data_IF_952154434033
#
_entry.id   IF_952154434033
#
_cell.length_a   1.000
_cell.length_b   1.000
_cell.length_c   1.000
_cell.angle_alpha   90.00
_cell.angle_beta   90.00
_cell.angle_gamma   90.00
#
_symmetry.space_group_name_H-M   'P 1'
#
loop_
_entity.id
_entity.type
_entity.pdbx_description
1 polymer ?
#
# COMPACT_ATOMS: atom_id res chain seq x y z
N UNK A 1 17.02 -16.49 21.36
CA UNK A 1 16.61 -16.28 20.17
C UNK A 1 17.75 -15.33 19.54
N UNK A 2 18.56 -15.44 18.52
CA UNK A 2 20.12 -15.03 17.92
C UNK A 2 19.34 -13.77 17.30
N UNK A 3 20.29 -12.64 17.88
CA UNK A 3 19.91 -11.31 17.25
C UNK A 3 20.75 -11.05 15.83
N UNK A 4 21.19 -12.56 15.48
CA UNK A 4 21.83 -12.69 13.96
C UNK A 4 20.36 -12.35 12.88
N UNK A 5 19.20 -13.29 13.60
CA UNK A 5 17.70 -13.54 12.69
C UNK A 5 17.11 -12.44 12.52
N UNK A 6 17.18 -11.71 13.76
CA UNK A 6 16.44 -10.55 13.60
C UNK A 6 16.81 -9.19 12.88
N UNK A 7 18.09 -9.15 12.90
CA UNK A 7 18.66 -8.35 11.87
C UNK A 7 18.64 -8.72 10.08
N UNK A 8 17.94 -9.33 9.19
CA UNK A 8 17.92 -9.68 8.11
C UNK A 8 16.91 -8.59 7.41
N UNK A 9 16.78 -8.20 6.35
CA UNK A 9 16.21 -7.12 5.82
C UNK A 9 15.02 -8.59 4.81
N UNK A 10 13.38 -8.44 5.34
CA UNK A 10 12.73 -9.35 4.72
C UNK A 10 12.16 -8.59 3.18
N UNK A 11 12.92 -9.01 2.17
CA UNK A 11 12.69 -8.73 0.94
C UNK A 11 11.16 -8.46 0.20
N UNK A 12 10.62 -9.79 0.87
CA UNK A 12 9.05 -9.84 0.05
C UNK A 12 7.96 -8.51 0.67
N UNK A 13 8.57 -8.29 1.75
CA UNK A 13 7.83 -6.53 2.20
C UNK A 13 8.21 -5.98 1.38
N UNK A 14 9.35 -5.47 0.92
CA UNK A 14 9.51 -4.65 -0.14
C UNK A 14 8.90 -4.67 -1.47
N UNK A 15 8.80 -6.20 -2.15
CA UNK A 15 7.96 -6.26 -3.32
C UNK A 15 6.75 -5.69 -3.37
N UNK A 16 6.31 -6.12 -1.85
CA UNK A 16 4.77 -5.91 -1.50
C UNK A 16 4.25 -4.65 -1.34
N UNK A 17 5.35 -3.94 -0.27
CA UNK A 17 5.06 -2.10 -0.88
C UNK A 17 5.30 -2.05 -2.08
N UNK A 18 5.88 -1.98 -3.20
CA UNK A 18 6.51 -1.56 -4.27
C UNK A 18 5.17 -1.87 -5.39
N UNK A 19 4.70 -3.04 -5.12
CA UNK A 19 3.39 -3.94 -5.71
C UNK A 19 2.24 -2.81 -5.62
N UNK A 20 1.86 -2.35 -3.91
CA UNK A 20 1.02 -1.54 -3.71
C UNK A 20 1.25 0.19 -4.08
N UNK A 21 2.28 0.68 -4.31
CA UNK A 21 2.15 1.81 -5.11
C UNK A 21 2.21 1.85 -6.41
N UNK A 22 2.13 0.79 -6.91
CA UNK A 22 1.92 0.78 -8.45
C UNK A 22 0.48 1.25 -8.65
N UNK A 23 -0.39 0.18 -7.94
CA UNK A 23 -2.29 0.40 -7.73
C UNK A 23 -2.52 1.72 -7.39
N UNK A 24 -1.95 2.12 -6.18
CA UNK A 24 -2.19 3.46 -5.56
C UNK A 24 -2.50 4.87 -6.89
N UNK A 25 -0.99 4.49 -7.36
CA UNK A 25 -1.14 6.11 -8.31
C UNK A 25 -2.21 6.15 -9.35
N UNK A 26 -2.87 4.38 -10.04
CA UNK A 26 -3.57 4.81 -10.90
C UNK A 26 -4.97 5.19 -10.45
N UNK A 27 -5.40 5.23 -9.12
CA UNK A 27 -6.23 5.82 -8.86
C UNK A 27 -6.44 7.32 -8.50
N UNK A 28 -5.01 7.67 -7.98
CA UNK A 28 -4.63 8.67 -7.27
C UNK A 28 -4.81 9.82 -8.08
N UNK A 29 -4.21 9.34 -9.50
CA UNK A 29 -4.01 10.48 -10.73
C UNK A 29 -5.10 11.19 -11.08
N UNK A 30 -6.37 9.96 -10.92
CA UNK A 30 -8.10 10.77 -11.35
C UNK A 30 -8.07 12.07 -10.82
N UNK A 31 -8.24 12.08 -9.29
CA UNK A 31 -8.53 13.27 -8.65
C UNK A 31 -7.37 14.73 -8.97
N UNK A 32 -5.94 13.94 -8.64
CA UNK A 32 -4.93 15.05 -8.85
C UNK A 32 -4.88 15.98 -10.29
N UNK A 33 -5.44 15.26 -11.46
CA UNK A 33 -5.83 16.00 -12.93
C UNK A 33 -7.03 16.03 -13.14
N UNK A 34 -8.20 16.15 -12.28
CA UNK A 34 -9.50 16.43 -11.74
C UNK A 34 -10.01 15.69 -13.78
N UNK A 35 -9.74 14.20 -13.81
CA UNK A 35 -9.96 13.97 -14.89
C UNK A 35 -11.72 13.59 -14.90
N UNK A 36 -11.94 14.04 -15.96
CA UNK A 36 -13.99 13.82 -16.31
C UNK A 36 -14.36 12.57 -15.86
N UNK A 37 -15.63 12.52 -15.73
CA UNK A 37 -16.24 11.13 -15.31
C UNK A 37 -16.29 10.48 -17.24
N UNK A 38 -15.87 9.51 -17.48
CA UNK A 38 -16.23 9.17 -19.29
C UNK A 38 -17.63 8.93 -19.55
N UNK A 39 -17.82 9.05 -20.59
CA UNK A 39 -18.94 8.63 -21.36
C UNK A 39 -19.20 7.25 -21.88
N UNK A 40 -20.73 6.59 -20.95
CA UNK A 40 -21.06 5.16 -21.17
C UNK A 40 -20.49 4.92 -22.85
N UNK A 41 -20.38 3.04 -22.28
CA UNK A 41 -19.65 2.72 -23.45
C UNK A 41 -18.44 2.93 -24.67
N UNK A 42 -17.89 3.56 -23.85
CA UNK A 42 -16.37 4.17 -24.42
C UNK A 42 -15.53 2.98 -23.43
N UNK A 43 -13.96 3.14 -23.94
CA UNK A 43 -12.92 2.43 -23.46
C UNK A 43 -12.10 2.89 -22.29
N UNK A 44 -12.64 4.45 -21.90
CA UNK A 44 -12.41 5.22 -20.66
C UNK A 44 -13.54 4.41 -19.78
N UNK A 45 -14.72 4.32 -20.09
CA UNK A 45 -15.32 4.09 -19.68
C UNK A 45 -15.66 2.59 -18.32
N UNK A 46 -14.75 1.76 -19.77
CA UNK A 46 -14.47 0.06 -18.86
C UNK A 46 -12.78 0.00 -18.89
N UNK A 47 -12.14 1.06 -18.62
CA UNK A 47 -11.36 1.58 -17.51
C UNK A 47 -11.64 1.79 -16.59
N UNK A 48 -12.49 2.83 -16.49
CA UNK A 48 -12.86 3.33 -14.89
C UNK A 48 -13.69 1.96 -14.02
N UNK A 49 -14.65 1.34 -14.58
CA UNK A 49 -14.59 0.06 -14.53
C UNK A 49 -13.92 -1.00 -13.67
N UNK A 50 -12.60 -1.55 -14.78
CA UNK A 50 -11.84 -1.62 -14.44
C UNK A 50 -10.70 -1.44 -13.33
N UNK A 51 -10.54 -0.14 -12.95
CA UNK A 51 -10.31 0.23 -11.52
C UNK A 51 -11.19 0.14 -10.68
N UNK A 52 -12.35 0.42 -10.49
CA UNK A 52 -13.14 0.12 -9.59
C UNK A 52 -13.08 -1.63 -9.08
N UNK A 53 -12.97 -2.61 -9.69
CA UNK A 53 -13.21 -3.62 -9.52
C UNK A 53 -11.76 -4.49 -8.71
N UNK A 54 -10.60 -3.81 -9.94
CA UNK A 54 -9.39 -4.48 -9.30
C UNK A 54 -8.38 -3.74 -8.59
N UNK A 55 -8.49 -2.12 -8.77
CA UNK A 55 -7.63 -1.65 -7.96
C UNK A 55 -7.74 -0.53 -6.94
N UNK A 56 -9.45 0.14 -7.13
CA UNK A 56 -9.88 0.86 -5.82
C UNK A 56 -9.81 0.22 -4.39
N UNK A 57 -9.21 0.72 -3.40
CA UNK A 57 -9.01 -0.13 -2.09
C UNK A 57 -8.18 -1.04 -2.15
N UNK A 58 -8.04 -1.81 -2.89
CA UNK A 58 -7.44 -3.04 -2.83
C UNK A 58 -5.82 -2.89 -2.66
N UNK A 59 -4.94 -2.00 -3.47
CA UNK A 59 -3.53 -1.57 -2.91
C UNK A 59 -3.39 -0.59 -1.77
N UNK A 60 -4.33 0.33 -1.39
CA UNK A 60 -4.53 0.95 0.05
C UNK A 60 -4.61 -0.12 1.13
N UNK A 61 -5.60 -0.92 0.69
CA UNK A 61 -5.48 -2.02 1.87
C UNK A 61 -4.54 -3.31 2.10
N UNK A 62 -3.40 -3.15 0.93
CA UNK A 62 -2.35 -4.15 1.20
C UNK A 62 -1.23 -3.40 1.78
N UNK A 63 -1.44 -1.53 1.42
CA UNK A 63 -0.40 -0.69 1.65
C UNK A 63 -0.69 -0.38 3.36
N UNK A 64 -1.74 -0.32 3.57
CA UNK A 64 -2.06 -0.62 5.26
C UNK A 64 -1.74 -2.03 6.43
N UNK A 65 -2.17 -2.72 5.60
CA UNK A 65 -1.65 -3.98 6.17
C UNK A 65 -0.37 -3.92 6.50
N UNK A 66 0.39 -3.48 5.58
CA UNK A 66 2.37 -3.95 5.51
C UNK A 66 2.64 -2.64 6.23
N UNK A 67 2.08 -1.39 6.63
CA UNK A 67 2.21 -0.49 7.48
C UNK A 67 2.08 -1.18 8.84
N UNK A 68 0.81 -1.92 9.14
CA UNK A 68 1.00 -2.82 10.44
C UNK A 68 2.10 -4.08 10.77
N UNK A 69 2.69 -4.58 9.80
CA UNK A 69 3.32 -5.53 9.57
C UNK A 69 5.03 -4.67 9.76
N UNK A 70 5.11 -3.64 9.56
CA UNK A 70 6.17 -2.84 9.87
C UNK A 70 6.54 -2.02 10.72
N UNK A 71 5.35 -1.54 11.77
CA UNK A 71 4.99 -1.12 13.00
C UNK A 71 5.83 -1.96 13.86
N UNK A 72 5.16 -2.88 13.70
CA UNK A 72 5.68 -4.64 15.08
C UNK A 72 7.25 -5.03 14.40
N UNK A 73 7.58 -5.15 13.13
CA UNK A 73 8.93 -5.11 12.91
C UNK A 73 10.06 -3.91 13.61
N UNK A 74 9.83 -3.14 13.22
CA UNK A 74 9.94 -1.90 14.25
C UNK A 74 10.56 -1.50 15.25
N UNK A 75 9.29 -1.56 15.86
CA UNK A 75 9.61 -1.71 17.61
C UNK A 75 10.49 -3.09 18.46
N UNK A 76 10.37 -4.25 17.85
CA UNK A 76 10.86 -5.46 18.05
C UNK A 76 12.13 -5.18 17.74
N UNK A 77 12.87 -4.87 16.38
CA UNK A 77 13.88 -4.57 16.67
C UNK A 77 14.48 -3.67 17.57
N UNK A 78 13.93 -2.36 17.53
CA UNK A 78 14.67 -1.16 18.39
C UNK A 78 14.66 -1.82 20.00
N UNK A 79 13.80 -2.56 20.33
CA UNK A 79 13.88 -3.01 21.60
C UNK A 79 14.70 -4.51 21.68
N UNK A 80 14.96 -4.80 20.66
CA UNK A 80 15.87 -6.09 20.48
C UNK A 80 17.55 -5.29 20.32
N UNK A 81 17.59 -4.31 20.16
CA UNK A 81 19.01 -3.20 20.37
C UNK A 81 19.24 -2.93 21.13
N UNK A 82 18.33 -2.73 22.20
CA UNK A 82 18.53 -1.95 23.40
C UNK A 82 18.01 -0.62 23.59
N UNK A 83 17.35 -0.19 22.47
CA UNK A 83 16.92 1.03 21.96
C UNK A 83 14.88 1.30 22.84
N UNK A 84 14.65 2.49 23.18
CA UNK A 84 13.15 1.95 23.77
C UNK A 84 12.33 2.31 22.13
N UNK A 85 11.80 1.03 21.86
CA UNK A 85 11.43 0.82 21.03
C UNK A 85 10.20 2.08 20.39
N UNK A 86 9.27 2.26 21.67
CA UNK A 86 8.18 3.25 21.63
C UNK A 86 8.48 4.64 21.41
N UNK A 87 9.75 5.12 21.94
CA UNK A 87 9.77 6.22 21.93
C UNK A 87 10.37 6.81 20.26
N UNK A 88 11.00 6.05 19.64
CA UNK A 88 11.64 5.89 18.30
C UNK A 88 10.65 5.76 17.33
N UNK A 89 9.67 5.09 17.93
CA UNK A 89 8.21 4.58 17.11
C UNK A 89 7.34 6.34 16.50
N UNK A 90 6.95 6.49 18.33
CA UNK A 90 6.44 8.20 17.96
C UNK A 90 7.01 8.95 17.99
N UNK A 91 8.49 9.07 17.50
CA UNK A 91 9.37 10.37 16.94
C UNK A 91 9.00 10.07 15.28
N UNK A 92 9.14 8.70 14.57
CA UNK A 92 8.51 8.14 13.59
C UNK A 92 7.26 8.70 12.78
N UNK A 93 6.46 8.15 13.79
CA UNK A 93 5.26 8.96 13.36
C UNK A 93 4.76 10.44 13.47
N UNK A 94 5.80 11.34 14.25
CA UNK A 94 5.02 12.34 14.42
C UNK A 94 5.92 12.96 12.71
N UNK A 95 6.96 12.44 12.61
CA UNK A 95 7.98 13.05 11.59
C UNK A 95 7.19 12.32 10.10
N UNK A 96 6.43 11.08 10.13
CA UNK A 96 5.41 10.72 9.19
C UNK A 96 3.97 12.01 8.73
N UNK A 97 3.56 12.36 9.98
CA UNK A 97 2.79 13.17 10.02
C UNK A 97 3.13 14.71 9.57
N UNK A 98 4.30 15.19 10.00
CA UNK A 98 4.79 16.26 8.93
C UNK A 98 4.73 16.17 7.64
N UNK A 99 6.12 14.95 6.76
CA UNK A 99 4.83 15.09 5.30
C UNK A 99 4.05 14.78 5.06
N UNK A 100 2.85 14.16 5.86
CA UNK A 100 1.70 14.19 5.69
C UNK A 100 1.05 15.70 5.67
N UNK A 101 0.84 16.44 6.53
CA UNK A 101 0.62 17.82 6.42
C UNK A 101 0.96 18.84 5.40
N UNK A 102 2.51 18.49 5.11
CA UNK A 102 2.71 18.98 3.56
C UNK A 102 2.04 18.56 2.47
N UNK A 103 1.76 16.88 2.81
CA UNK A 103 1.39 16.87 1.13
C UNK A 103 -0.29 17.10 0.99
N UNK A 104 -1.06 16.88 2.21
CA UNK A 104 -2.33 16.80 2.17
C UNK A 104 -2.85 18.57 1.09
N UNK A 105 -1.47 19.59 1.58
CA UNK A 105 -1.97 20.87 0.70
C UNK A 105 -2.44 20.59 -0.92
N UNK A 106 -1.40 19.30 -1.62
CA UNK A 106 -1.38 18.79 -2.77
C UNK A 106 -2.12 18.06 -2.97
N UNK A 107 -2.51 17.05 -2.31
CA UNK A 107 -3.47 15.56 -2.56
C UNK A 107 -4.47 15.41 -1.43
N UNK A 108 -5.35 15.91 -1.47
CA UNK A 108 -6.49 16.03 0.10
C UNK A 108 -6.73 14.66 0.58
N UNK A 109 -7.05 13.86 -0.57
CA UNK A 109 -6.89 11.84 -0.69
C UNK A 109 -5.83 11.27 0.30
N UNK A 110 -4.38 12.01 0.49
CA UNK A 110 -3.81 11.67 1.09
C UNK A 110 -3.24 10.94 2.67
N UNK A 111 -2.35 9.68 2.27
CA UNK A 111 -2.83 8.80 2.98
C UNK A 111 -1.82 8.77 4.70
N UNK A 112 -0.52 9.66 4.37
CA UNK A 112 0.53 9.75 5.52
C UNK A 112 0.21 10.21 7.24
N UNK A 113 -0.94 11.43 7.09
CA UNK A 113 -1.47 11.69 8.04
C UNK A 113 -2.45 10.76 8.78
N UNK A 114 -3.13 9.82 7.68
CA UNK A 114 -3.80 9.02 8.45
C UNK A 114 -3.43 7.68 9.25
N UNK A 115 -2.52 7.73 8.48
CA UNK A 115 -1.48 6.46 9.47
C UNK A 115 -0.43 7.12 10.40
N UNK A 116 0.11 8.43 9.99
CA UNK A 116 0.26 8.59 11.70
C UNK A 116 -0.45 8.84 13.02
N UNK A 117 -1.80 9.54 12.80
CA UNK A 117 -2.89 9.18 13.75
C UNK A 117 -3.66 7.77 14.32
N UNK A 118 -3.46 6.73 13.03
CA UNK A 118 -4.03 5.37 13.24
C UNK A 118 -2.27 4.79 14.01
N UNK A 119 -1.88 5.08 13.91
CA UNK A 119 -0.38 4.59 14.32
C UNK A 119 -0.39 4.40 15.79
N UNK A 120 -0.55 6.27 16.17
CA UNK A 120 -0.83 6.57 17.87
C UNK A 120 -1.65 5.40 18.25
N UNK A 121 -3.12 5.12 17.54
CA UNK A 121 -4.14 4.49 18.24
C UNK A 121 -3.80 3.25 18.17
N UNK A 122 -2.69 2.01 17.40
CA UNK A 122 -2.39 0.41 17.43
C UNK A 122 -1.43 0.41 18.18
N UNK A 123 -0.59 2.25 19.14
CA UNK A 123 0.70 1.45 19.33
C UNK A 123 0.83 1.25 20.84
N UNK A 124 -0.80 0.66 22.09
CA UNK A 124 -0.88 0.01 23.00
C UNK A 124 -1.15 -1.49 22.39
N UNK A 125 -1.06 -1.47 21.32
CA UNK A 125 -1.65 -3.05 20.84
C UNK A 125 -0.01 -4.07 20.33
N UNK A 126 0.69 -2.97 20.50
CA UNK A 126 1.98 -3.99 20.18
C UNK A 126 2.26 -4.67 21.35
N UNK A 127 2.03 -4.50 22.59
CA UNK A 127 2.27 -5.31 23.61
C UNK A 127 0.67 -6.65 23.89
N UNK A 128 -0.04 -6.31 22.85
CA UNK A 128 -1.39 -7.60 23.32
C UNK A 128 -1.08 -8.81 22.60
N UNK A 129 -1.29 -9.69 23.10
CA UNK A 129 -1.37 -10.97 22.71
C UNK A 129 -1.65 -11.39 21.25
N UNK A 130 -1.13 -11.72 20.29
CA UNK A 130 -1.45 -12.32 18.94
C UNK A 130 -2.58 -12.53 18.78
N UNK A 131 -3.40 -13.39 19.54
CA UNK A 131 -4.47 -13.83 19.11
C UNK A 131 -5.79 -12.79 19.69
N UNK A 132 -5.36 -11.27 20.21
CA UNK A 132 -6.10 -10.55 20.21
C UNK A 132 -5.76 -9.57 19.24
N UNK A 133 -4.79 -9.61 18.69
CA UNK A 133 -4.78 -8.60 17.64
C UNK A 133 -5.24 -9.27 16.20
N UNK A 134 -5.48 -10.43 16.47
CA UNK A 134 -5.48 -11.54 14.86
C UNK A 134 -7.42 -11.42 15.33
N UNK A 135 -8.23 -11.86 16.44
CA UNK A 135 -9.25 -11.78 16.49
C UNK A 135 -10.34 -10.19 16.44
N UNK A 136 -9.64 -9.50 17.11
CA UNK A 136 -10.34 -8.39 17.22
C UNK A 136 -10.01 -7.65 16.18
N UNK A 137 -8.76 -7.54 15.33
CA UNK A 137 -8.66 -6.91 13.96
C UNK A 137 -9.73 -7.64 12.65
N UNK A 138 -9.95 -8.95 12.82
CA UNK A 138 -10.56 -9.82 12.10
C UNK A 138 -11.88 -9.22 12.19
N UNK A 139 -12.69 -9.32 13.51
CA UNK A 139 -13.95 -8.74 13.77
C UNK A 139 -14.12 -7.41 12.98
N UNK A 140 -13.35 -6.50 13.39
CA UNK A 140 -13.58 -5.40 13.24
C UNK A 140 -13.64 -4.86 12.15
N UNK A 141 -12.50 -5.69 11.07
CA UNK A 141 -12.37 -5.80 9.59
C UNK A 141 -13.85 -6.12 9.10
N UNK A 142 -14.25 -7.37 9.42
CA UNK A 142 -15.96 -7.85 9.43
C UNK A 142 -16.74 -6.93 9.05
N UNK A 143 -17.21 -6.15 10.14
CA UNK A 143 -18.12 -5.64 11.19
C UNK A 143 -18.06 -4.30 9.53
N UNK A 144 -16.67 -3.42 9.27
CA UNK A 144 -16.88 -2.12 8.64
C UNK A 144 -16.71 -2.40 7.17
N UNK A 145 -16.40 -3.57 7.21
CA UNK A 145 -16.74 -3.61 5.56
C UNK A 145 -17.90 -4.22 5.22
N UNK A 146 -18.86 -5.01 6.09
CA UNK A 146 -20.51 -4.64 6.17
C UNK A 146 -21.00 -3.73 5.68
N UNK A 147 -20.59 -3.05 6.55
CA UNK A 147 -21.11 -1.40 6.32
C UNK A 147 -20.21 -0.66 5.39
N UNK A 148 -19.00 -1.14 4.66
CA UNK A 148 -18.80 0.07 3.37
C UNK A 148 -17.94 1.39 4.60
N UNK A 149 -17.43 0.69 5.46
CA UNK A 149 -16.88 2.18 6.17
C UNK A 149 -14.89 2.19 6.30
N UNK A 150 -14.98 2.11 4.68
CA UNK A 150 -13.48 2.48 4.16
C UNK A 150 -12.36 2.49 4.98
N UNK A 151 -12.62 4.39 5.45
CA UNK A 151 -11.60 5.13 5.96
C UNK A 151 -11.43 4.77 8.10
N UNK A 152 -12.49 3.82 8.47
CA UNK A 152 -11.81 3.14 9.58
C UNK A 152 -11.71 1.88 9.48
N UNK A 153 -11.22 0.95 8.22
CA UNK A 153 -10.72 0.13 7.97
C UNK A 153 -9.51 -0.46 8.11
N UNK A 154 -9.03 1.29 8.53
CA UNK A 154 -7.38 1.47 8.52
C UNK A 154 -7.19 0.47 9.79
N UNK A 155 -7.59 0.98 10.93
CA UNK A 155 -7.07 0.16 12.05
C UNK A 155 -7.34 -1.05 12.62
N UNK A 156 -8.14 -1.93 11.90
CA UNK A 156 -8.24 -3.25 11.99
C UNK A 156 -7.31 -3.93 11.13
N UNK A 157 -7.02 -3.47 9.63
CA UNK A 157 -5.58 -3.72 8.76
C UNK A 157 -4.54 -3.45 9.57
N UNK A 158 -4.05 -2.28 9.92
CA UNK A 158 -3.02 -2.44 11.10
C UNK A 158 -2.92 -3.20 12.19
N UNK A 159 -3.99 -3.73 12.61
CA UNK A 159 -3.86 -4.87 13.59
C UNK A 159 -4.08 -6.22 13.15
N UNK A 160 -4.76 -6.10 12.23
CA UNK A 160 -4.19 -7.40 11.36
C UNK A 160 -2.06 -7.58 10.73
N UNK A 161 -1.95 -6.45 10.66
CA UNK A 161 -0.57 -5.98 9.83
C UNK A 161 0.31 -6.45 11.42
N UNK A 162 0.03 -6.18 12.32
CA UNK A 162 0.69 -6.41 13.82
C UNK A 162 0.83 -8.19 14.42
N UNK A 163 -0.53 -8.82 13.77
CA UNK A 163 -0.77 -10.30 14.34
C UNK A 163 0.45 -10.64 13.52
N UNK A 164 0.33 -10.37 11.47
CA UNK A 164 0.93 -10.95 10.88
C UNK A 164 2.31 -11.28 11.00
N UNK A 165 2.95 -9.87 12.31
CA UNK A 165 4.34 -9.93 12.16
C UNK A 165 4.68 -10.28 13.41
N UNK A 166 3.66 -10.54 14.84
CA UNK A 166 4.20 -11.93 15.69
C UNK A 166 4.08 -12.90 15.42
N UNK A 167 3.04 -13.63 14.61
CA UNK A 167 2.86 -14.79 14.01
C UNK A 167 4.24 -14.97 13.10
N UNK A 168 4.97 -14.01 12.72
CA UNK A 168 6.59 -14.35 11.81
C UNK A 168 6.42 -14.50 10.76
N UNK A 169 4.81 -14.56 10.05
CA UNK A 169 4.67 -14.87 8.58
C UNK A 169 5.28 -14.78 7.44
N UNK A 170 5.97 -13.45 7.57
CA UNK A 170 6.67 -12.93 6.12
C UNK A 170 8.03 -13.54 6.57
N UNK A 171 8.70 -14.25 7.89
CA UNK A 171 9.65 -14.51 7.72
C UNK A 171 10.67 -16.42 7.91
N UNK A 172 8.60 -16.77 7.55
CA UNK A 172 8.84 -18.33 7.41
C UNK A 172 8.11 -18.92 6.51
N UNK A 173 7.46 -17.47 5.35
CA UNK A 173 7.05 -17.95 3.72
C UNK A 173 7.69 -18.83 3.02
N UNK A 174 8.88 -19.36 2.79
CA UNK A 174 9.50 -20.68 2.30
C UNK A 174 9.17 -22.11 2.84
N UNK A 175 9.15 -22.07 4.49
CA UNK A 175 8.57 -23.16 5.01
C UNK A 175 7.30 -23.49 5.01
N UNK A 176 6.61 -22.37 4.32
CA UNK A 176 4.86 -22.78 4.73
C UNK A 176 4.24 -22.53 3.32
N UNK A 177 4.81 -23.09 2.35
CA UNK A 177 4.77 -22.53 0.78
C UNK A 177 3.05 -23.54 0.75
N UNK A 178 2.87 -24.13 1.03
CA UNK A 178 1.67 -25.25 1.07
C UNK A 178 0.32 -24.70 1.60
N UNK A 179 0.64 -23.73 2.52
CA UNK A 179 -0.41 -23.15 3.59
C UNK A 179 -0.66 -21.67 2.93
N UNK A 180 0.34 -21.03 2.40
CA UNK A 180 -0.19 -20.02 1.16
C UNK A 180 -0.99 -20.45 0.25
N UNK A 181 -0.78 -21.11 -0.32
CA UNK A 181 -1.20 -21.90 -1.30
C UNK A 181 -2.57 -22.20 -1.36
N UNK A 182 -2.70 -22.79 -0.46
CA UNK A 182 -4.01 -23.56 0.15
C UNK A 182 -5.19 -21.82 0.40
N UNK A 183 -4.14 -21.33 1.21
CA UNK A 183 -4.75 -20.02 1.46
C UNK A 183 -5.43 -19.13 0.71
N UNK A 184 -4.15 -18.96 -0.73
CA UNK A 184 -3.91 -17.81 -1.63
C UNK A 184 -5.67 -18.50 -2.39
N UNK A 185 -5.57 -19.88 -2.72
CA UNK A 185 -6.50 -21.08 -3.41
C UNK A 185 -7.88 -20.05 -2.96
N UNK A 186 -8.04 -20.41 -1.63
CA UNK A 186 -9.55 -19.75 -1.07
C UNK A 186 -9.41 -18.65 -0.80
N UNK A 187 -9.05 -17.26 -1.05
CA UNK A 187 -9.14 -16.24 -1.67
C UNK A 187 -9.35 -16.18 -2.89
N UNK A 188 -8.65 -16.74 -3.72
CA UNK A 188 -8.60 -16.54 -4.95
C UNK A 188 -10.55 -16.72 -5.55
N UNK A 189 -11.00 -18.12 -4.92
CA UNK A 189 -12.20 -18.62 -4.95
C UNK A 189 -13.50 -17.44 -4.88
N UNK A 190 -12.86 -16.77 -2.92
CA UNK A 190 -13.75 -15.87 -2.90
C UNK A 190 -13.92 -14.44 -3.44
N UNK A 191 -12.71 -14.12 -4.06
CA UNK A 191 -12.27 -12.85 -5.12
C UNK A 191 -13.01 -12.71 -6.26
N UNK A 192 -13.41 -13.91 -6.83
CA UNK A 192 -13.53 -14.51 -7.81
C UNK A 192 -15.32 -14.30 -7.94
N UNK A 193 -16.09 -15.15 -6.93
CA UNK A 193 -17.23 -15.00 -6.20
C UNK A 193 -17.97 -13.15 -6.44
N UNK A 194 -16.82 -12.62 -5.53
CA UNK A 194 -17.33 -11.33 -5.22
C UNK A 194 -17.29 -10.11 -6.37
N UNK A 195 -16.27 -10.61 -7.15
CA UNK A 195 -16.08 -9.65 -8.38
C UNK A 195 -16.83 -9.92 -9.49
N UNK A 196 -17.28 -11.32 -9.23
CA UNK A 196 -18.82 -11.22 -10.02
C UNK A 196 -19.71 -10.81 -9.53
N UNK A 197 -20.47 -11.11 -8.42
CA UNK A 197 -21.22 -9.98 -7.71
C UNK A 197 -21.55 -8.33 -7.95
N UNK A 198 -19.91 -8.23 -7.71
CA UNK A 198 -19.64 -6.61 -8.11
C UNK A 198 -20.35 -6.48 -9.02
N UNK A 199 -19.43 -6.96 -10.35
CA UNK A 199 -19.52 -6.56 -11.75
C UNK A 199 -21.31 -7.00 -12.11
N UNK A 200 -22.12 -7.82 -11.27
CA UNK A 200 -23.53 -7.61 -12.18
C UNK A 200 -24.30 -6.70 -11.56
N UNK A 201 -24.12 -5.74 -10.63
CA UNK A 201 -24.13 -4.69 -10.02
C UNK A 201 -23.42 -3.28 -10.85
N UNK A 202 -22.61 -3.48 -11.72
CA UNK A 202 -22.03 -2.07 -12.80
C UNK A 202 -23.26 -0.91 -13.02
N UNK A 203 -23.15 0.01 -12.73
CA UNK A 203 -24.38 0.62 -13.45
C UNK A 203 -23.42 0.80 -15.17
N UNK A 204 -24.80 1.42 -15.70
CA UNK A 204 -24.11 1.64 -17.13
C UNK A 204 -23.90 2.96 -16.94
N UNK A 205 -23.76 3.95 -16.30
CA UNK A 205 -22.94 5.04 -16.36
C UNK A 205 -22.66 5.05 -15.07
N UNK A 206 -21.09 5.94 -14.81
CA UNK A 206 -21.03 6.22 -13.40
C UNK A 206 -21.15 7.56 -13.23
N UNK A 207 -22.50 7.61 -12.50
CA UNK A 207 -22.74 9.01 -12.08
C UNK A 207 -22.22 10.44 -13.00
N UNK A 208 -23.43 10.79 -13.68
CA UNK A 208 -23.31 12.10 -14.14
C UNK A 208 -24.94 13.13 -12.80
N UNK A 209 -24.28 14.00 -12.31
CA UNK A 209 -25.23 14.66 -11.44
C UNK A 209 -25.39 14.27 -10.39
N UNK A 210 -25.04 13.00 -9.76
CA UNK A 210 -26.23 12.65 -8.61
C UNK A 210 -25.52 10.69 -8.47
N UNK A 211 -24.71 10.69 -7.36
CA UNK A 211 -24.61 9.31 -7.17
C UNK A 211 -25.88 8.47 -7.34
N UNK A 212 -25.89 8.03 -8.73
CA UNK A 212 -27.30 6.68 -8.57
C UNK A 212 -27.31 5.78 -7.48
N UNK A 213 -28.15 5.15 -7.18
CA UNK A 213 -28.37 4.36 -5.97
C UNK A 213 -27.26 3.10 -6.69
N UNK A 214 -27.15 2.71 -7.93
CA UNK A 214 -26.79 1.44 -8.66
C UNK A 214 -24.85 1.99 -8.34
N UNK A 215 -24.47 3.27 -8.79
CA UNK A 215 -23.48 3.34 -8.13
C UNK A 215 -22.72 3.18 -6.89
N UNK A 216 -23.63 3.63 -6.14
CA UNK A 216 -23.44 2.96 -4.22
C UNK A 216 -23.25 1.96 -4.00
N UNK A 217 -24.47 1.67 -4.34
CA UNK A 217 -24.31 -0.01 -4.48
C UNK A 217 -22.89 -0.97 -4.97
N UNK A 218 -22.48 -0.31 -6.11
CA UNK A 218 -21.28 -1.42 -6.50
C UNK A 218 -20.03 -0.71 -6.05
N UNK A 219 -20.25 0.09 -5.53
CA UNK A 219 -18.62 0.89 -4.57
C UNK A 219 -18.77 0.28 -3.21
N UNK A 220 -19.98 0.12 -2.44
CA UNK A 220 -19.62 -0.38 -1.25
C UNK A 220 -19.82 -2.07 -1.25
N UNK A 221 -20.04 -2.10 -2.63
CA UNK A 221 -19.80 -4.12 -2.69
C UNK A 221 -18.16 -4.11 -2.93
N UNK A 222 -17.98 -3.12 -3.97
CA UNK A 222 -16.09 -3.14 -3.98
C UNK A 222 -15.29 -2.78 -2.68
N UNK A 223 -16.43 -1.98 -1.43
CA UNK A 223 -15.06 -1.75 -0.75
C UNK A 223 -15.85 -3.33 0.36
N UNK A 224 -16.43 -3.73 0.63
CA UNK A 224 -16.67 -4.84 1.49
C UNK A 224 -16.38 -5.91 1.06
N UNK A 225 -15.58 -6.24 -0.20
CA UNK A 225 -14.75 -7.47 -0.84
C UNK A 225 -13.12 -6.92 -1.01
N UNK A 226 -13.04 -5.48 -0.80
CA UNK A 226 -11.53 -5.30 -1.05
C UNK A 226 -10.74 -6.24 -0.05
N UNK A 227 -10.68 -6.15 1.06
CA UNK A 227 -9.92 -6.92 2.07
C UNK A 227 -10.23 -8.70 1.78
N UNK A 228 -10.92 -8.88 1.21
CA UNK A 228 -10.87 -10.29 0.36
C UNK A 228 -9.72 -10.40 -0.94
N UNK A 229 -10.33 -9.47 -1.60
CA UNK A 229 -9.46 -9.44 -3.35
C UNK A 229 -7.81 -9.00 -2.83
N UNK A 230 -7.81 -8.21 -1.95
CA UNK A 230 -6.49 -7.54 -1.31
C UNK A 230 -5.78 -8.99 -0.82
N UNK A 231 -6.30 -9.62 0.15
CA UNK A 231 -5.51 -11.12 0.57
C UNK A 231 -4.71 -11.83 -0.70
N UNK A 232 -5.80 -11.88 -1.42
CA UNK A 232 -5.23 -12.97 -2.95
C UNK A 232 -4.32 -12.24 -3.15
N UNK A 233 -4.44 -11.21 -3.81
CA UNK A 233 -3.45 -10.12 -4.24
C UNK A 233 -1.34 -10.61 -3.14
N UNK A 234 -1.77 -9.97 -1.95
CA UNK A 234 -0.40 -10.54 -1.51
C UNK A 234 -0.28 -12.12 -1.10
N UNK A 235 -1.18 -13.22 -1.30
CA UNK A 235 -1.08 -14.23 -1.52
C UNK A 235 -0.72 -14.98 -2.94
N UNK A 236 -0.86 -14.54 -3.56
CA UNK A 236 -0.80 -14.22 -5.34
C UNK A 236 0.78 -13.87 -5.60
N UNK A 237 1.18 -12.77 -4.74
CA UNK A 237 2.88 -12.41 -5.15
C UNK A 237 3.58 -12.78 -4.27
N UNK A 238 3.20 -13.32 -3.17
CA UNK A 238 4.01 -14.04 -2.08
C UNK A 238 4.64 -15.59 -2.88
N UNK A 239 3.45 -16.32 -3.36
CA UNK A 239 3.38 -17.63 -4.40
C UNK A 239 4.74 -17.26 -5.74
N UNK A 240 3.91 -16.37 -6.17
CA UNK A 240 5.29 -15.78 -7.46
C UNK A 240 6.44 -15.51 -7.37
N UNK A 241 6.95 -14.92 -6.16
CA UNK A 241 8.21 -14.39 -5.37
C UNK A 241 8.64 -15.65 -5.15
N UNK A 242 8.65 -17.04 -5.11
CA UNK A 242 9.23 -18.45 -5.04
C UNK A 242 9.88 -18.56 -6.12
N UNK A 243 9.20 -18.10 -7.56
CA UNK A 243 9.92 -18.75 -8.23
C UNK A 243 11.45 -17.69 -8.74
N UNK A 244 12.51 -18.16 -9.12
CA UNK A 244 14.02 -17.04 -9.81
C UNK A 244 13.62 -15.93 -10.40
N UNK A 245 12.80 -16.50 -11.53
CA UNK A 245 12.46 -16.04 -12.48
C UNK A 245 11.61 -14.51 -12.57
N UNK A 246 10.67 -15.11 -11.68
CA UNK A 246 10.03 -13.98 -11.44
C UNK A 246 10.48 -13.25 -10.31
N UNK A 247 11.42 -13.61 -8.98
CA UNK A 247 12.19 -12.91 -8.37
C UNK A 247 13.22 -11.59 -9.40
N UNK A 248 13.84 -12.20 -10.10
CA UNK A 248 14.84 -11.14 -11.25
C UNK A 248 14.13 -10.29 -11.94
N UNK A 249 12.80 -10.93 -12.69
CA UNK A 249 12.20 -10.06 -13.39
C UNK A 249 11.55 -8.72 -12.84
N UNK A 250 11.01 -9.02 -11.45
CA UNK A 250 10.21 -7.92 -10.31
C UNK A 250 11.62 -7.32 -9.73
N UNK A 251 12.61 -7.58 -10.03
CA UNK A 251 13.84 -6.88 -8.92
C UNK A 251 13.74 -5.77 -9.28
N UNK A 252 13.25 -4.66 -9.71
CA UNK A 252 13.37 -3.15 -10.10
C UNK A 252 12.12 -2.88 -9.40
N UNK A 253 10.63 -3.52 -8.79
CA UNK A 253 9.69 -3.18 -7.70
C UNK A 253 10.39 -3.52 -6.21
N UNK A 254 11.26 -4.46 -5.87
CA UNK A 254 12.16 -4.35 -4.82
C UNK A 254 12.56 -2.99 -4.45
N UNK A 255 13.30 -2.62 -5.30
CA UNK A 255 13.61 -1.08 -5.20
C UNK A 255 13.20 -0.02 -5.21
N UNK A 256 11.98 -0.12 -5.69
CA UNK A 256 10.41 0.93 -5.52
C UNK A 256 10.13 0.95 -4.35
N UNK A 257 9.71 -0.37 -3.91
CA UNK A 257 9.05 -0.92 -2.52
C UNK A 257 9.95 -0.50 -1.54
N UNK A 258 11.61 0.00 -1.40
CA UNK A 258 12.17 0.44 -0.79
C UNK A 258 12.34 2.14 -0.34
N UNK A 259 11.96 2.26 -1.58
CA UNK A 259 12.07 3.98 -1.55
C UNK A 259 10.65 4.31 -1.49
N UNK A 260 9.24 3.90 -1.01
CA UNK A 260 8.02 3.64 -0.98
C UNK A 260 7.61 5.19 -0.70
N UNK A 261 8.53 5.79 0.64
CA UNK A 261 7.93 7.29 0.98
C UNK A 261 8.12 8.05 -0.38
N UNK A 262 9.59 8.00 -0.70
CA UNK A 262 10.23 8.66 -1.85
C UNK A 262 9.30 8.45 -2.92
N UNK A 263 8.91 7.65 -3.10
CA UNK A 263 8.57 7.08 -4.90
C UNK A 263 6.83 7.34 -4.34
N UNK A 264 6.47 7.60 -3.35
CA UNK A 264 4.82 8.07 -2.92
C UNK A 264 5.03 9.52 -2.91
N UNK A 265 5.77 10.44 -2.63
CA UNK A 265 5.49 11.92 -2.68
C UNK A 265 6.16 12.73 -4.02
N UNK A 266 6.71 11.73 -4.57
CA UNK A 266 7.23 12.17 -6.23
C UNK A 266 6.34 11.51 -6.89
N UNK A 267 5.15 10.70 -6.45
CA UNK A 267 4.62 10.94 -7.60
C UNK A 267 3.54 11.88 -7.72
N UNK A 268 2.88 12.23 -6.67
CA UNK A 268 2.07 13.56 -6.56
C UNK A 268 3.09 14.85 -7.50
N UNK A 269 4.13 15.28 -7.01
CA UNK A 269 5.03 15.88 -7.24
C UNK A 269 5.03 15.75 -8.65
N UNK A 270 5.50 14.68 -9.96
CA UNK A 270 5.25 14.01 -11.15
C UNK A 270 4.36 14.32 -11.97
N UNK A 271 2.77 13.79 -11.29
CA UNK A 271 1.61 14.32 -11.71
C UNK A 271 1.54 15.48 -11.83
N UNK A 272 1.61 17.07 -10.81
CA UNK A 272 1.20 18.28 -10.77
C UNK A 272 1.67 18.68 -11.64
N UNK A 273 3.27 18.73 -11.69
CA UNK A 273 3.93 19.07 -12.56
C UNK A 273 3.72 19.07 -13.81
N UNK A 274 3.59 17.64 -14.28
CA UNK A 274 3.17 17.20 -16.28
C UNK A 274 1.93 17.58 -16.15
N UNK A 275 1.30 17.50 -15.19
CA UNK A 275 -0.14 18.42 -15.13
C UNK A 275 -0.51 19.72 -15.66
N UNK A 276 0.43 20.51 -15.09
CA UNK A 276 0.50 21.87 -15.44
C UNK A 276 1.43 22.22 -16.68
N UNK A 277 2.59 21.50 -17.12
CA UNK A 277 3.48 21.81 -18.16
C UNK A 277 2.97 21.34 -19.54
N UNK A 278 2.22 19.94 -19.25
CA UNK A 278 1.28 19.53 -20.39
C UNK A 278 0.14 20.14 -20.29
N UNK A 279 -0.59 20.72 -19.73
CA UNK A 279 -1.89 21.41 -19.61
C UNK A 279 -2.84 19.65 -19.68
N UNK A 280 -2.77 18.89 -18.77
CA UNK A 280 -3.39 18.08 -18.51
C UNK A 280 -4.50 18.21 -16.95
N UNK A 281 -4.69 18.80 -16.68
CA UNK A 281 -5.67 19.41 -15.83
C UNK A 281 -7.20 19.17 -16.49
N UNK A 282 -8.39 18.55 -16.21
CA UNK A 282 -9.33 18.67 -16.86
C UNK A 282 -9.79 18.50 -18.44
N UNK A 283 -8.27 17.79 -19.13
CA UNK A 283 -7.90 17.44 -20.25
C UNK A 283 -8.13 16.19 -20.66
N UNK A 284 -7.12 15.28 -19.73
CA UNK A 284 -6.66 14.18 -19.91
C UNK A 284 -7.96 12.86 -19.46
N UNK A 285 -7.73 12.01 -19.96
CA UNK A 285 -9.08 10.96 -20.16
C UNK A 285 -8.68 10.08 -19.18
N UNK A 286 -8.92 8.96 -18.42
CA UNK A 286 -9.06 7.96 -17.99
C UNK A 286 -8.18 6.55 -18.51
N UNK A 287 -8.68 6.75 -19.72
CA UNK A 287 -7.19 5.95 -20.65
C UNK A 287 -6.03 6.21 -20.67
N UNK A 288 -6.13 7.76 -20.88
CA UNK A 288 -4.76 8.82 -21.09
C UNK A 288 -3.70 8.41 -19.93
N UNK A 289 -4.92 8.73 -18.84
CA UNK A 289 -4.49 8.73 -17.04
C UNK A 289 -3.36 7.20 -17.28
N UNK A 290 -3.43 6.39 -17.89
CA UNK A 290 -2.85 4.90 -17.55
C UNK A 290 -1.97 5.14 -18.32
N UNK A 291 -1.54 5.62 -19.35
CA UNK A 291 -0.44 5.74 -20.17
C UNK A 291 0.90 6.78 -19.48
N UNK A 292 0.10 7.59 -19.08
CA UNK A 292 0.55 8.48 -18.06
C UNK A 292 1.24 7.82 -17.11
N UNK A 293 0.33 7.03 -16.44
CA UNK A 293 1.15 6.44 -14.90
C UNK A 293 2.43 5.42 -15.17
N UNK A 294 2.20 4.83 -16.77
CA UNK A 294 3.25 3.52 -17.27
C UNK A 294 4.44 4.69 -17.62
N UNK A 295 4.15 5.90 -17.68
CA UNK A 295 5.47 7.23 -17.85
C UNK A 295 6.04 7.09 -16.71
N UNK A 296 5.75 6.98 -15.62
CA UNK A 296 5.72 7.45 -14.13
C UNK A 296 6.44 6.22 -13.56
N UNK A 297 5.92 4.84 -13.98
CA UNK A 297 6.54 3.88 -13.22
C UNK A 297 7.83 3.85 -14.11
N UNK A 298 7.71 3.73 -14.91
CA UNK A 298 9.39 3.53 -15.94
C UNK A 298 10.00 4.31 -15.78
N UNK A 299 9.66 6.11 -15.09
CA UNK A 299 11.06 6.85 -14.52
C UNK A 299 11.40 6.15 -13.00
N UNK A 300 10.53 5.94 -12.22
CA UNK A 300 10.43 5.96 -10.70
C UNK A 300 10.83 4.51 -10.20
N UNK A 301 10.68 3.26 -11.56
CA UNK A 301 11.25 2.19 -11.10
C UNK A 301 12.79 2.45 -11.78
N UNK A 302 13.30 2.84 -12.93
CA UNK A 302 14.55 3.32 -13.22
C UNK A 302 15.44 4.04 -11.99
N UNK A 303 14.91 4.98 -11.69
CA UNK A 303 15.29 5.77 -10.69
C UNK A 303 15.55 5.03 -9.64
N UNK A 304 14.83 4.12 -8.88
CA UNK A 304 14.65 3.40 -7.69
C UNK A 304 15.87 2.38 -7.46
N UNK A 305 16.12 1.51 -8.76
CA UNK A 305 16.89 0.85 -9.41
C UNK A 305 18.50 1.80 -9.29
N UNK A 306 18.95 2.44 -10.04
CA UNK A 306 19.90 3.44 -10.06
C UNK A 306 20.38 3.26 -9.47
N UNK A 307 19.28 4.29 -7.86
CA UNK A 307 19.72 5.12 -6.78
C UNK A 307 20.31 4.29 -5.75
N UNK A 308 19.33 3.14 -5.77
CA UNK A 308 20.26 2.30 -4.33
C UNK A 308 21.11 1.07 -4.98
N UNK A 309 21.54 1.15 -6.16
CA UNK A 309 23.16 0.99 -6.48
C UNK A 309 23.80 1.99 -5.67
N UNK A 310 24.06 3.10 -5.56
CA UNK A 310 25.04 3.83 -5.02
C UNK A 310 24.57 4.21 -3.52
N UNK A 311 23.27 4.16 -3.03
CA UNK A 311 22.79 4.67 -2.02
C UNK A 311 22.33 3.79 -0.74
N UNK A 312 22.35 3.87 0.79
CA UNK A 312 21.69 2.70 1.21
C UNK A 312 20.10 3.03 1.40
N UNK A 313 19.33 4.32 1.35
CA UNK A 313 18.23 4.72 1.52
C UNK A 313 17.83 5.59 0.58
N UNK A 314 16.52 5.64 -0.12
CA UNK A 314 15.97 6.62 -0.44
C UNK A 314 16.18 8.08 -0.08
N UNK A 315 16.21 8.99 -0.92
CA UNK A 315 16.05 10.52 -0.15
C UNK A 315 15.35 10.61 0.87
N UNK A 316 13.92 10.46 1.05
CA UNK A 316 13.09 10.66 2.02
C UNK A 316 13.01 9.30 3.38
N UNK A 317 13.20 8.57 2.92
CA UNK A 317 13.48 7.36 3.90
C UNK A 317 14.81 7.89 5.04
N UNK A 318 15.61 8.59 4.14
CA UNK A 318 16.66 8.90 4.89
C UNK A 318 16.64 10.05 5.83
N UNK A 319 15.96 11.37 5.04
CA UNK A 319 15.33 11.66 5.79
C UNK A 319 14.90 11.37 7.52
N UNK A 320 13.73 10.73 7.05
CA UNK A 320 12.81 9.76 7.61
C UNK A 320 13.46 9.32 9.09
N UNK A 321 14.87 8.84 8.43
CA UNK A 321 15.79 8.17 9.54
C UNK A 321 16.17 8.66 10.43
N UNK A 322 17.11 10.14 9.81
CA UNK A 322 17.67 10.90 10.75
C UNK A 322 16.72 11.64 11.71
N UNK A 323 16.06 11.72 11.35
CA UNK A 323 14.95 12.66 12.27
C UNK A 323 14.47 11.25 13.59
N UNK A 324 14.37 10.02 13.24
CA UNK A 324 13.79 9.11 13.86
C UNK A 324 15.06 8.22 14.78
N UNK A 325 16.05 9.05 14.66
CA UNK A 325 17.31 8.35 15.61
C UNK A 325 17.76 8.98 15.87
N UNK A 326 17.79 10.63 15.64
CA UNK A 326 19.00 11.82 15.65
C UNK A 326 20.25 11.12 15.54
N UNK A 327 20.48 10.68 14.45
CA UNK A 327 21.60 10.50 13.95
C UNK A 327 22.05 10.34 12.43
N UNK A 328 23.13 11.07 12.30
CA UNK A 328 23.13 10.78 10.73
C UNK A 328 24.03 9.44 9.75
N UNK A 329 23.23 8.47 9.07
CA UNK A 329 23.33 7.31 8.50
C UNK A 329 24.21 7.52 7.25
N UNK A 330 25.21 7.35 7.24
CA UNK A 330 26.10 7.08 6.03
C UNK A 330 24.88 7.04 4.63
N UNK A 331 24.95 8.01 3.89
CA UNK A 331 23.75 7.69 2.72
C UNK A 331 24.66 7.06 1.49
N UNK A 332 26.06 7.27 1.17
CA UNK A 332 26.50 6.38 -0.09
C UNK A 332 26.79 4.43 0.90
N UNK A 333 26.50 4.05 -0.33
CA UNK A 333 27.14 3.02 0.32
C UNK A 333 28.63 2.82 0.40
N UNK A 334 29.34 2.27 1.59
CA UNK A 334 30.96 1.92 1.13
C UNK A 334 31.26 0.96 0.20
N UNK A 335 31.52 0.88 -0.83
CA UNK A 335 32.82 0.36 -1.67
C UNK A 335 33.49 -0.45 -0.76
N UNK A 336 32.83 -2.31 -0.77
CA UNK A 336 33.20 -3.09 0.12
C UNK A 336 34.72 -3.61 -1.02
#
# INVERSE_FOLDING_TARGET
>A
MNAKEISTRIDVLDYLRGYALMGIILVNIIPLLSVKLPIPSTSDASYLRFLYLFVEGRFYTIFTFLFGVGFYIFISRANAKGKNGYVLFLRRILVLFIFGLVHVQFHPGEALTVYAICGLIILPFYKANKVVNLVFGMVMLLVLSLYAQKMFMVVPLMLLGIAAGQYRLFERISDQWKVTAVFTGGMFVLSVAGLIYQYQHAPFAFGSGGESIETQQFLRIGITIGPIVSAFYIGLMILLLNFPVVRQVLSPLKSYGRMALTNYLSQTILILVAGKVLDLFDHITYLQSLYFCLAIYVIQLTFSAIWLRHFSFGPLEWVWRTMTYFEFPPMRKTRV
#
